data_IF_399049946244
#
_entry.id   IF_399049946244
#
_cell.length_a   1.000
_cell.length_b   1.000
_cell.length_c   1.000
_cell.angle_alpha   90.00
_cell.angle_beta   90.00
_cell.angle_gamma   90.00
#
_symmetry.space_group_name_H-M   'P 1'
#
loop_
_entity.id
_entity.type
_entity.pdbx_description
1 polymer ?
#
# COMPACT_ATOMS: atom_id res chain seq x y z
N UNK A 1 -3.77 3.35 19.73
CA UNK A 1 -2.79 2.72 18.92
C UNK A 1 -2.97 3.11 17.50
N UNK A 2 -3.25 4.54 17.35
CA UNK A 2 -3.97 4.98 15.84
C UNK A 2 -3.04 6.20 15.56
N UNK A 3 -2.25 6.85 16.09
CA UNK A 3 -1.43 8.03 15.60
C UNK A 3 -0.17 7.77 14.73
N UNK A 4 0.57 6.82 14.68
CA UNK A 4 2.04 6.59 14.16
C UNK A 4 1.92 6.05 12.73
N UNK A 5 0.10 5.12 12.78
CA UNK A 5 0.19 4.53 11.56
C UNK A 5 -0.34 5.79 10.54
N UNK A 6 -0.68 7.05 10.45
CA UNK A 6 -1.37 7.76 9.56
C UNK A 6 -0.03 8.60 9.33
N UNK A 7 1.36 8.87 9.64
CA UNK A 7 2.31 9.48 9.41
C UNK A 7 3.32 8.35 8.60
N UNK A 8 3.25 7.27 8.55
CA UNK A 8 4.23 6.72 7.96
C UNK A 8 3.49 6.38 6.62
N UNK A 9 1.90 5.85 6.76
CA UNK A 9 1.29 6.14 5.09
C UNK A 9 2.00 7.24 4.67
N UNK A 10 1.59 8.60 4.75
CA UNK A 10 1.68 9.62 4.10
C UNK A 10 3.30 9.84 3.30
N UNK A 11 3.68 9.82 4.44
CA UNK A 11 5.58 9.33 3.79
C UNK A 11 5.94 8.71 2.90
N UNK A 12 5.28 7.58 3.02
CA UNK A 12 5.80 6.82 2.12
C UNK A 12 4.67 6.71 0.71
N UNK A 13 3.64 7.42 0.35
CA UNK A 13 3.08 8.04 -0.48
C UNK A 13 3.62 9.08 -1.45
N UNK A 14 4.12 9.59 -0.38
CA UNK A 14 5.30 11.02 -1.51
C UNK A 14 6.37 10.65 -1.67
N UNK A 15 7.02 9.54 -1.17
CA UNK A 15 7.99 8.70 -1.78
C UNK A 15 7.96 8.05 -3.25
N UNK A 16 7.17 7.58 -3.20
CA UNK A 16 6.35 6.84 -4.59
C UNK A 16 5.90 8.14 -5.70
N UNK A 17 5.94 9.66 -5.20
CA UNK A 17 4.92 10.09 -6.07
C UNK A 17 6.07 11.21 -7.21
N UNK A 18 7.04 10.75 -6.68
CA UNK A 18 8.40 11.41 -7.45
C UNK A 18 9.20 10.55 -8.40
N UNK A 19 9.89 10.62 -9.40
CA UNK A 19 11.03 9.64 -9.82
C UNK A 19 12.42 9.58 -9.02
N UNK A 20 12.51 8.11 -9.47
CA UNK A 20 13.95 8.26 -8.15
C UNK A 20 15.02 9.32 -8.69
N UNK A 21 15.08 9.81 -10.08
CA UNK A 21 16.24 10.87 -10.12
C UNK A 21 16.00 11.75 -9.56
N UNK A 22 14.58 12.34 -9.46
CA UNK A 22 14.13 13.36 -9.06
C UNK A 22 14.85 13.32 -7.56
N UNK A 23 14.28 12.19 -6.71
CA UNK A 23 14.80 12.36 -5.01
C UNK A 23 16.49 12.28 -5.42
N UNK A 24 17.66 11.77 -5.87
CA UNK A 24 18.66 11.55 -6.09
C UNK A 24 19.18 12.81 -6.74
N UNK A 25 18.79 13.96 -7.74
CA UNK A 25 19.24 14.90 -7.48
C UNK A 25 19.29 16.07 -6.26
N UNK A 26 17.49 15.78 -6.15
CA UNK A 26 17.28 16.73 -4.20
C UNK A 26 18.30 16.29 -3.37
N UNK A 27 18.62 14.69 -3.29
CA UNK A 27 20.07 14.44 -2.36
C UNK A 27 21.06 15.00 -2.62
N UNK A 28 21.45 14.87 -3.80
CA UNK A 28 22.64 15.65 -4.36
C UNK A 28 22.91 17.19 -4.43
N UNK A 29 21.87 17.92 -4.53
CA UNK A 29 21.60 19.03 -4.56
C UNK A 29 21.59 19.41 -2.93
N UNK A 30 21.21 18.98 -2.09
CA UNK A 30 21.23 19.43 -1.09
C UNK A 30 22.65 18.90 -0.18
N UNK A 31 23.37 17.95 -0.36
CA UNK A 31 24.64 17.24 -0.55
C UNK A 31 25.72 18.89 -1.01
N UNK A 32 25.67 19.25 -2.10
CA UNK A 32 26.44 19.79 -3.03
C UNK A 32 26.37 21.59 -1.77
N UNK A 33 25.00 21.62 -1.34
CA UNK A 33 25.03 22.53 -0.35
C UNK A 33 25.55 22.44 0.90
N UNK A 34 25.26 21.20 1.61
CA UNK A 34 26.25 21.16 2.84
C UNK A 34 27.53 21.50 2.66
N UNK A 35 28.63 20.70 1.73
CA UNK A 35 29.73 20.91 1.14
C UNK A 35 30.27 22.05 1.37
N UNK A 36 28.93 23.12 0.82
CA UNK A 36 29.82 24.40 0.92
C UNK A 36 29.51 25.12 1.80
N UNK A 37 28.68 25.05 3.20
CA UNK A 37 28.75 25.22 4.16
C UNK A 37 29.56 24.76 5.27
N UNK A 38 29.71 23.43 5.06
CA UNK A 38 30.45 22.62 6.23
C UNK A 38 31.38 22.13 5.68
N UNK A 39 32.29 22.09 4.30
CA UNK A 39 33.16 21.53 3.88
C UNK A 39 33.40 20.06 3.90
N UNK A 40 34.35 19.49 3.96
CA UNK A 40 34.81 18.04 3.73
C UNK A 40 34.02 17.17 4.66
N UNK A 41 33.43 17.69 6.06
CA UNK A 41 32.75 17.16 6.91
C UNK A 41 31.42 16.70 6.54
N UNK A 42 31.00 17.28 5.75
CA UNK A 42 29.69 17.04 4.82
C UNK A 42 29.64 15.36 4.18
N UNK A 43 30.93 15.31 3.60
CA UNK A 43 30.95 13.98 2.65
C UNK A 43 30.99 12.93 3.85
N UNK A 44 31.72 13.47 4.26
CA UNK A 44 32.04 11.91 5.89
C UNK A 44 30.58 11.62 6.45
N UNK A 45 29.96 12.55 6.63
CA UNK A 45 28.24 12.16 7.49
C UNK A 45 27.92 11.65 6.50
N UNK A 46 27.64 11.89 5.37
CA UNK A 46 26.85 11.12 3.70
C UNK A 46 27.35 9.54 4.05
N UNK A 47 29.19 9.40 3.59
CA UNK A 47 29.59 8.27 3.91
C UNK A 47 29.53 7.51 4.96
N UNK A 48 29.42 7.75 6.08
CA UNK A 48 29.38 6.58 7.35
C UNK A 48 27.69 6.75 7.09
N UNK A 49 26.61 7.48 7.26
CA UNK A 49 25.48 6.91 6.68
C UNK A 49 25.00 5.74 5.69
N UNK A 50 25.73 6.01 4.85
CA UNK A 50 26.13 5.18 3.55
C UNK A 50 25.92 3.26 4.21
N UNK A 51 27.50 3.70 4.64
CA UNK A 51 28.26 2.51 5.07
C UNK A 51 27.27 1.44 5.84
N UNK A 52 26.63 2.62 6.79
CA UNK A 52 26.01 2.28 8.07
C UNK A 52 24.51 1.39 7.45
N UNK A 53 23.74 2.05 6.45
CA UNK A 53 23.03 1.61 5.46
C UNK A 53 23.37 0.07 5.06
N UNK A 54 24.05 -0.17 4.26
CA UNK A 54 24.73 -1.07 4.03
C UNK A 54 25.25 -2.13 4.51
N UNK A 55 25.85 -2.06 6.04
CA UNK A 55 25.82 -2.89 6.82
C UNK A 55 24.78 -3.38 7.32
N UNK A 56 23.81 -2.37 7.77
CA UNK A 56 22.50 -2.67 8.24
C UNK A 56 21.35 -4.02 7.39
N UNK A 57 21.55 -3.32 5.97
CA UNK A 57 21.41 -4.09 4.92
C UNK A 57 21.53 -5.70 4.85
N UNK A 58 22.91 -5.89 4.75
CA UNK A 58 23.96 -7.03 4.68
C UNK A 58 23.55 -8.25 5.68
N UNK A 59 23.26 -6.86 7.54
CA UNK A 59 23.50 -7.89 8.40
C UNK A 59 21.88 -8.72 8.80
N UNK A 60 20.53 -7.65 8.04
CA UNK A 60 19.46 -8.30 8.14
C UNK A 60 18.85 -9.42 7.23
N UNK A 61 19.59 -9.30 5.51
CA UNK A 61 19.73 -10.15 5.19
C UNK A 61 20.90 -11.74 5.49
N UNK A 62 21.70 -11.67 6.14
CA UNK A 62 22.46 -12.29 6.98
C UNK A 62 21.46 -13.06 8.18
N UNK A 63 20.17 -12.28 8.44
CA UNK A 63 19.22 -13.25 9.80
C UNK A 63 19.99 -12.39 11.34
N UNK A 64 21.15 -11.57 10.95
CA UNK A 64 21.55 -11.19 12.07
C UNK A 64 20.92 -10.59 13.38
N UNK A 65 20.38 -9.33 12.17
CA UNK A 65 19.69 -8.38 12.53
C UNK A 65 18.10 -8.59 12.65
N UNK A 66 17.16 -9.05 13.38
CA UNK A 66 15.74 -9.64 13.44
C UNK A 66 15.55 -7.97 12.48
N UNK A 67 14.37 -8.56 11.42
CA UNK A 67 13.49 -7.25 10.63
C UNK A 67 11.82 -7.73 11.69
N UNK A 68 11.65 -6.46 11.52
CA UNK A 68 10.15 -6.57 12.16
C UNK A 68 9.34 -7.80 11.11
N UNK A 69 9.77 -7.55 9.72
CA UNK A 69 8.97 -8.74 9.26
C UNK A 69 9.21 -10.46 9.27
N UNK A 70 10.37 -10.68 10.06
CA UNK A 70 10.21 -12.21 10.16
C UNK A 70 9.64 -12.65 11.86
N UNK A 71 8.73 -11.44 12.78
CA UNK A 71 8.90 -11.34 13.74
C UNK A 71 7.40 -12.19 13.59
N UNK A 72 6.90 -13.54 14.38
CA UNK A 72 5.60 -14.55 14.18
C UNK A 72 5.50 -14.98 12.64
N UNK A 73 6.11 -15.23 12.11
CA UNK A 73 6.15 -15.60 10.66
C UNK A 73 6.30 -17.17 10.68
N UNK A 74 5.00 -18.00 10.44
CA UNK A 74 4.95 -19.47 9.83
C UNK A 74 5.99 -19.60 8.86
N UNK A 75 6.94 -19.82 8.70
CA UNK A 75 8.11 -20.49 8.10
C UNK A 75 7.26 -21.51 7.34
N UNK A 76 7.77 -21.92 5.68
CA UNK A 76 7.01 -22.93 4.72
C UNK A 76 5.75 -22.74 4.23
N UNK A 77 5.25 -23.53 3.37
CA UNK A 77 3.96 -22.82 2.53
C UNK A 77 3.01 -23.21 3.65
N UNK A 78 2.28 -22.44 3.44
CA UNK A 78 0.81 -22.03 4.15
C UNK A 78 -0.37 -21.86 3.53
N UNK A 79 -1.32 -22.35 2.89
CA UNK A 79 -2.43 -21.85 2.50
C UNK A 79 -3.81 -21.92 3.63
N UNK A 80 -4.40 -20.64 3.29
CA UNK A 80 -5.99 -20.75 3.84
C UNK A 80 -7.29 -21.06 3.03
N UNK A 81 -7.50 -21.89 3.89
CA UNK A 81 -9.06 -22.57 3.39
C UNK A 81 -10.24 -21.75 4.10
N UNK A 82 -11.25 -21.19 2.96
CA UNK A 82 -12.53 -20.44 3.23
C UNK A 82 -13.32 -21.82 4.34
N UNK A 83 -13.78 -21.98 5.47
CA UNK A 83 -14.68 -22.90 5.92
C UNK A 83 -16.21 -22.46 5.27
N UNK A 84 -16.40 -23.43 4.86
CA UNK A 84 -18.11 -24.14 4.12
C UNK A 84 -19.51 -23.28 5.09
N UNK A 85 -20.31 -23.24 4.64
CA UNK A 85 -21.63 -22.64 5.42
C UNK A 85 -21.65 -23.65 7.01
N UNK A 86 -21.09 -25.00 6.97
CA UNK A 86 -21.26 -25.53 8.51
C UNK A 86 -19.68 -25.25 9.09
N UNK A 87 -19.06 -24.25 8.97
CA UNK A 87 -17.57 -24.23 9.33
C UNK A 87 -16.41 -24.51 9.12
N UNK A 88 -16.60 -25.76 8.70
CA UNK A 88 -15.79 -26.87 8.25
C UNK A 88 -14.90 -26.54 6.74
N UNK A 89 -13.93 -26.41 6.86
CA UNK A 89 -12.87 -26.53 5.68
C UNK A 89 -12.90 -27.73 4.61
N UNK A 90 -13.29 -27.81 3.89
CA UNK A 90 -13.38 -29.13 2.74
C UNK A 90 -12.40 -29.19 2.08
N UNK A 91 -11.53 -28.71 2.24
CA UNK A 91 -10.42 -28.49 0.93
C UNK A 91 -10.33 -27.48 0.19
N UNK A 92 -9.25 -27.55 -0.69
CA UNK A 92 -9.20 -26.46 -1.58
C UNK A 92 -9.97 -26.47 -2.61
N UNK A 93 -10.49 -24.74 -3.02
CA UNK A 93 -11.69 -24.27 -4.41
C UNK A 93 -12.71 -24.67 -4.21
N UNK A 94 -13.50 -25.63 -2.83
CA UNK A 94 -14.63 -26.03 -2.88
C UNK A 94 -15.72 -24.86 -2.23
N UNK A 95 -15.07 -23.57 -2.45
CA UNK A 95 -16.18 -22.48 -1.78
C UNK A 95 -16.01 -21.79 -3.18
N UNK A 96 -17.04 -20.91 -3.47
CA UNK A 96 -17.21 -19.47 -4.07
C UNK A 96 -16.41 -18.07 -3.48
N UNK A 97 -15.71 -17.74 -4.45
CA UNK A 97 -15.31 -16.72 -3.76
C UNK A 97 -15.60 -15.53 -5.08
N UNK A 98 -15.92 -14.21 -4.85
CA UNK A 98 -15.70 -13.00 -5.79
C UNK A 98 -14.77 -12.25 -5.42
N UNK A 99 -13.57 -12.09 -6.58
CA UNK A 99 -12.95 -11.02 -6.48
C UNK A 99 -13.28 -9.83 -7.09
N UNK A 100 -13.40 -8.99 -7.09
CA UNK A 100 -13.63 -7.20 -7.14
C UNK A 100 -12.43 -6.66 -7.27
N UNK A 101 -11.80 -6.23 -8.28
CA UNK A 101 -10.57 -5.16 -8.61
C UNK A 101 -11.32 -4.01 -8.57
N UNK A 102 -10.96 -3.07 -8.09
CA UNK A 102 -11.70 -1.55 -7.63
C UNK A 102 -10.12 -0.67 -8.11
N UNK A 103 -10.14 0.45 -9.43
CA UNK A 103 -8.98 0.64 -9.42
C UNK A 103 -9.40 1.98 -10.25
N UNK A 104 -8.55 3.00 -10.02
CA UNK A 104 -8.31 3.92 -10.66
C UNK A 104 -7.02 5.06 -11.41
N UNK A 105 -6.94 5.45 -12.39
CA UNK A 105 -6.08 5.83 -13.12
C UNK A 105 -6.00 7.45 -13.27
N UNK A 106 -5.09 8.28 -12.56
CA UNK A 106 -4.38 9.62 -13.55
C UNK A 106 -3.74 9.60 -14.71
N UNK A 107 -4.46 10.13 -15.94
CA UNK A 107 -3.67 10.54 -16.99
C UNK A 107 -3.00 12.43 -17.08
N UNK A 108 -3.18 12.44 -15.86
CA UNK A 108 -2.86 14.03 -15.83
C UNK A 108 -1.63 14.10 -15.33
N UNK A 109 -0.53 15.17 -16.14
CA UNK A 109 0.58 15.61 -16.16
C UNK A 109 1.35 15.01 -14.56
N UNK A 110 0.41 15.99 -13.76
CA UNK A 110 0.42 16.35 -11.87
C UNK A 110 0.58 14.93 -10.87
N UNK A 111 0.14 13.88 -12.14
CA UNK A 111 -0.21 12.71 -11.54
C UNK A 111 -1.37 12.91 -10.28
N UNK A 112 -1.23 12.17 -8.93
CA UNK A 112 -2.14 12.05 -8.00
C UNK A 112 -2.11 13.90 -7.52
N UNK A 113 -1.48 14.59 -7.52
CA UNK A 113 -1.73 16.17 -7.68
C UNK A 113 -3.29 16.83 -8.36
N UNK A 114 -3.36 16.16 -9.47
CA UNK A 114 -4.95 16.31 -10.54
C UNK A 114 -5.83 16.77 -9.35
N UNK A 115 -6.62 18.01 -9.90
CA UNK A 115 -7.72 18.21 -9.65
C UNK A 115 -8.54 17.27 -9.33
N UNK A 116 -9.46 17.03 -7.78
CA UNK A 116 -10.32 16.04 -8.27
C UNK A 116 -9.51 14.65 -7.36
N UNK A 117 -8.95 14.25 -8.03
CA UNK A 117 -7.74 13.14 -7.27
C UNK A 117 -7.69 12.51 -5.49
N UNK A 118 -7.58 13.22 -4.86
CA UNK A 118 -7.84 13.51 -3.51
C UNK A 118 -9.04 13.31 -3.12
N UNK A 119 -10.13 13.83 -3.96
CA UNK A 119 -11.67 13.10 -3.52
C UNK A 119 -12.17 11.86 -3.93
N UNK A 120 -11.21 11.35 -4.97
CA UNK A 120 -11.31 9.99 -5.45
C UNK A 120 -10.72 8.88 -4.53
N UNK A 121 -9.42 9.09 -3.47
CA UNK A 121 -8.94 8.57 -2.54
C UNK A 121 -10.32 8.27 -1.73
N UNK A 122 -10.93 9.75 -1.02
CA UNK A 122 -11.58 9.86 -0.02
C UNK A 122 -12.69 8.86 -0.51
N UNK A 123 -13.70 9.11 -1.58
CA UNK A 123 -14.33 8.04 -1.65
C UNK A 123 -14.19 6.62 -1.80
N UNK A 124 -13.42 6.32 -2.31
CA UNK A 124 -12.93 4.89 -2.12
C UNK A 124 -12.34 4.33 -0.58
N UNK A 125 -12.06 5.22 -0.27
CA UNK A 125 -11.44 5.46 1.43
C UNK A 125 -12.48 4.95 2.19
N UNK A 126 -13.65 5.87 2.25
CA UNK A 126 -15.61 5.51 2.39
C UNK A 126 -15.98 4.37 2.40
N UNK A 127 -15.42 4.17 1.35
CA UNK A 127 -16.63 3.07 0.52
C UNK A 127 -15.49 1.37 1.52
N UNK A 128 -14.35 1.54 1.53
CA UNK A 128 -13.63 0.48 2.07
C UNK A 128 -13.73 0.54 3.52
N UNK A 129 -14.07 1.67 4.83
CA UNK A 129 -14.69 2.10 5.51
C UNK A 129 -15.95 1.65 6.08
N UNK A 130 -16.68 2.04 4.91
CA UNK A 130 -18.01 1.06 5.33
C UNK A 130 -18.35 -0.51 5.05
N UNK A 131 -17.36 -0.86 4.28
CA UNK A 131 -17.36 -2.31 3.81
C UNK A 131 -16.93 -3.44 5.39
N UNK A 132 -15.99 -2.49 5.65
CA UNK A 132 -15.03 -3.03 7.18
C UNK A 132 -15.94 -2.74 8.42
N UNK A 133 -16.85 -1.35 8.37
CA UNK A 133 -17.66 -1.49 9.54
C UNK A 133 -18.75 -2.44 9.60
N UNK A 134 -19.50 -2.88 8.00
CA UNK A 134 -20.88 -3.65 8.00
C UNK A 134 -20.00 -5.15 7.66
N UNK A 135 -18.92 -5.70 7.98
CA UNK A 135 -18.30 -6.47 7.54
C UNK A 135 -19.03 -8.03 7.64
N UNK A 136 -19.46 -8.31 8.73
CA UNK A 136 -20.80 -9.32 9.01
C UNK A 136 -21.63 -9.26 8.43
N UNK A 137 -22.56 -8.31 7.72
CA UNK A 137 -23.54 -8.63 7.36
C UNK A 137 -23.66 -8.32 5.52
N UNK A 138 -22.35 -8.00 5.19
CA UNK A 138 -22.32 -7.37 3.71
C UNK A 138 -21.61 -8.34 2.98
N UNK A 139 -20.86 -9.39 3.33
CA UNK A 139 -20.42 -10.61 2.71
C UNK A 139 -18.91 -10.10 2.15
N UNK A 140 -18.27 -8.67 2.60
CA UNK A 140 -16.96 -8.54 2.36
C UNK A 140 -16.03 -9.52 3.12
N UNK A 141 -15.16 -9.88 2.62
CA UNK A 141 -13.95 -11.00 2.92
C UNK A 141 -12.60 -10.43 3.35
N UNK A 142 -12.31 -9.01 2.95
CA UNK A 142 -11.56 -7.89 2.73
C UNK A 142 -10.80 -7.59 1.64
N UNK A 143 -9.54 -6.96 1.93
CA UNK A 143 -8.81 -6.46 0.54
C UNK A 143 -7.85 -6.26 0.85
N UNK A 144 -6.86 -5.90 -0.05
CA UNK A 144 -5.04 -5.72 -0.42
C UNK A 144 -4.99 -4.36 0.37
N UNK A 145 -4.05 -4.36 0.71
CA UNK A 145 -3.25 -3.08 1.09
C UNK A 145 -3.59 -2.18 -1.07
N UNK A 146 -3.04 -0.78 -0.78
CA UNK A 146 -3.05 -0.16 -1.93
C UNK A 146 -2.39 -0.90 -2.98
N UNK A 147 -2.81 -1.11 -3.74
CA UNK A 147 -1.90 -1.70 -4.62
C UNK A 147 -1.74 -0.58 -5.60
N UNK A 148 -0.16 -0.46 -6.38
CA UNK A 148 0.34 0.77 -6.83
C UNK A 148 1.20 0.11 -8.09
N UNK A 149 0.66 0.70 -9.52
CA UNK A 149 1.98 0.44 -10.79
C UNK A 149 2.94 0.69 -10.32
N UNK A 150 3.63 -0.20 -10.48
CA UNK A 150 5.39 -0.15 -10.75
C UNK A 150 6.05 -0.25 -11.92
N UNK A 151 5.57 -0.50 -12.73
CA UNK A 151 5.85 -0.09 -14.20
C UNK A 151 5.79 1.17 -14.59
N UNK A 152 5.73 1.90 -14.09
CA UNK A 152 5.15 3.04 -14.74
C UNK A 152 5.69 4.62 -13.64
N UNK A 153 6.62 5.46 -14.17
CA UNK A 153 6.88 6.40 -13.14
C UNK A 153 5.66 7.42 -12.59
N UNK A 154 5.65 7.79 -11.54
CA UNK A 154 5.31 9.00 -10.48
C UNK A 154 3.24 7.78 -10.58
N UNK A 155 3.60 6.63 -9.65
CA UNK A 155 2.11 6.34 -9.39
C UNK A 155 0.67 6.67 -9.57
N UNK A 156 0.15 6.63 -10.86
CA UNK A 156 -1.30 7.21 -11.07
C UNK A 156 -2.47 6.10 -11.12
N UNK A 157 -1.86 4.79 -10.71
CA UNK A 157 -2.83 3.92 -10.90
C UNK A 157 -2.93 3.75 -9.61
N UNK A 158 -4.08 3.44 -8.87
CA UNK A 158 -4.12 3.03 -7.78
C UNK A 158 -5.37 1.99 -7.47
N UNK A 159 -5.05 0.48 -7.43
CA UNK A 159 -6.55 -0.47 -7.21
C UNK A 159 -6.20 -1.37 -6.04
N UNK A 160 -7.10 -1.85 -5.33
CA UNK A 160 -7.54 -2.28 -4.48
C UNK A 160 -8.33 -4.29 -5.22
N UNK A 161 -7.99 -5.56 -4.83
CA UNK A 161 -8.09 -6.47 -4.90
C UNK A 161 -9.14 -6.85 -3.31
N UNK A 162 -10.50 -6.57 -3.61
CA UNK A 162 -11.54 -7.17 -2.97
C UNK A 162 -12.57 -8.55 -2.69
N UNK A 163 -12.64 -9.11 -1.67
CA UNK A 163 -12.66 -10.18 -1.46
C UNK A 163 -14.24 -10.45 -1.02
N UNK A 164 -15.08 -10.82 -1.66
CA UNK A 164 -16.27 -11.06 -1.39
C UNK A 164 -17.44 -12.52 -1.37
N UNK A 165 -18.06 -12.93 -0.34
CA UNK A 165 -18.50 -14.13 -0.20
C UNK A 165 -19.18 -14.56 -1.19
N UNK A 166 -19.68 -13.84 -2.43
CA UNK A 166 -21.26 -14.37 -3.26
C UNK A 166 -21.34 -12.76 -4.18
N UNK A 167 -21.94 -13.21 -5.10
CA UNK A 167 -22.05 -11.95 -6.10
C UNK A 167 -23.09 -11.18 -5.69
N UNK A 168 -24.19 -11.54 -5.08
CA UNK A 168 -25.18 -10.74 -4.76
C UNK A 168 -24.74 -9.93 -3.62
N UNK A 169 -23.98 -10.33 -2.67
CA UNK A 169 -23.00 -9.22 -1.21
C UNK A 169 -22.40 -8.32 -2.50
N UNK A 170 -21.80 -8.24 -3.36
CA UNK A 170 -21.16 -7.37 -4.29
C UNK A 170 -21.66 -6.61 -4.89
N UNK A 171 -22.91 -7.21 -5.61
CA UNK A 171 -24.07 -5.97 -6.10
C UNK A 171 -24.56 -5.50 -5.22
N UNK A 172 -25.06 -5.92 -4.35
CA UNK A 172 -25.86 -5.10 -3.21
C UNK A 172 -24.52 -3.70 -2.55
N UNK A 173 -23.10 -4.07 -2.74
CA UNK A 173 -21.92 -3.01 -2.52
C UNK A 173 -22.32 -2.16 -3.83
N UNK A 174 -21.51 -2.49 -5.12
CA UNK A 174 -22.07 -2.05 -5.81
C UNK A 174 -22.64 -0.68 -6.17
N UNK A 175 -24.42 -1.16 -5.91
CA UNK A 175 -25.46 -0.34 -5.59
C UNK A 175 -25.46 0.57 -4.61
N UNK A 176 -24.68 0.36 -3.70
CA UNK A 176 -24.83 0.88 -2.11
C UNK A 176 -24.82 2.74 -2.33
N UNK A 177 -25.01 3.34 -1.71
CA UNK A 177 -24.94 5.08 -1.66
C UNK A 177 -23.95 5.36 -1.30
N UNK A 178 -22.87 4.77 -0.49
CA UNK A 178 -21.18 4.99 -0.56
C UNK A 178 -20.50 4.36 -1.76
N UNK A 179 -20.96 3.64 -3.03
CA UNK A 179 -20.39 3.56 -4.09
C UNK A 179 -20.84 4.01 -5.09
N UNK A 180 -22.07 4.69 -4.82
CA UNK A 180 -22.62 5.93 -6.19
C UNK A 180 -21.95 6.86 -5.41
N UNK A 181 -21.66 7.47 -4.61
CA UNK A 181 -20.87 8.82 -4.56
C UNK A 181 -19.58 8.86 -5.14
N UNK A 182 -18.80 7.55 -5.44
CA UNK A 182 -17.74 7.41 -5.96
C UNK A 182 -17.68 7.14 -7.70
N UNK A 183 -18.79 7.24 -8.34
CA UNK A 183 -18.97 7.26 -9.48
C UNK A 183 -19.82 8.13 -10.28
N UNK A 184 -19.21 9.79 -9.99
CA UNK A 184 -19.19 10.79 -10.14
C UNK A 184 -17.98 10.92 -11.33
#
# INVERSE_FOLDING_TARGET
MSTTTRTANLLSFFRDDFRMETWLLAGASLQAVAVLIFGRLALMLTGVLLVYQLTMGLLKDGGIVTTSHGKNVNWGKWSTQFPDASGQARGPGKEQVVVFLLGARSNHPRGRFAPGWAKIGEYFGDMWRDCAKNRQTNGFLGKTSTLIATDEDCGNTMCWLSYWKDLDSLQAFANGPVHSKGMV
#
